data_IF_136793606036
#
_entry.id   IF_136793606036
#
_cell.length_a   1.000
_cell.length_b   1.000
_cell.length_c   1.000
_cell.angle_alpha   90.00
_cell.angle_beta   90.00
_cell.angle_gamma   90.00
#
_symmetry.space_group_name_H-M   'P 1'
#
loop_
_entity.id
_entity.type
_entity.pdbx_description
1 polymer ?
#
# COMPACT_ATOMS: atom_id res chain seq x y z
N UNK A 1 -24.05 -37.25 21.57
CA UNK A 1 -22.87 -36.29 21.94
C UNK A 1 -22.13 -35.57 21.18
N UNK A 2 -21.44 -36.50 20.19
CA UNK A 2 -20.58 -36.10 18.74
C UNK A 2 -21.30 -35.09 18.27
N UNK A 3 -22.27 -34.52 18.08
CA UNK A 3 -23.39 -33.70 16.97
C UNK A 3 -23.22 -32.28 17.75
N UNK A 4 -23.31 -32.03 19.10
CA UNK A 4 -23.23 -31.55 19.83
C UNK A 4 -21.60 -30.75 19.86
N UNK A 5 -21.02 -31.69 20.05
CA UNK A 5 -19.66 -31.03 20.31
C UNK A 5 -18.93 -30.59 18.69
N UNK A 6 -19.71 -30.85 17.32
CA UNK A 6 -19.47 -30.08 16.25
C UNK A 6 -20.03 -29.18 15.87
N UNK A 7 -21.21 -28.88 16.33
CA UNK A 7 -21.49 -27.27 15.83
C UNK A 7 -20.78 -26.27 17.02
N UNK A 8 -20.74 -26.91 18.44
CA UNK A 8 -20.11 -26.02 19.23
C UNK A 8 -18.66 -25.44 18.53
N UNK A 9 -17.62 -26.59 17.92
CA UNK A 9 -16.29 -25.95 17.12
C UNK A 9 -16.98 -25.06 15.69
N UNK A 10 -18.00 -25.34 15.47
CA UNK A 10 -18.27 -24.45 13.25
C UNK A 10 -18.57 -23.08 14.21
N UNK A 11 -19.55 -23.10 15.31
CA UNK A 11 -19.76 -21.66 15.89
C UNK A 11 -18.86 -21.03 16.30
N UNK A 12 -18.01 -21.40 16.89
CA UNK A 12 -16.24 -20.72 17.11
C UNK A 12 -15.46 -20.88 16.16
N UNK A 13 -15.18 -21.33 15.52
CA UNK A 13 -14.36 -21.39 13.96
C UNK A 13 -15.26 -19.73 12.95
N UNK A 14 -16.71 -19.84 13.01
CA UNK A 14 -17.24 -19.06 12.64
C UNK A 14 -17.41 -17.91 13.09
N UNK A 15 -17.13 -17.49 14.32
CA UNK A 15 -16.48 -16.20 15.32
C UNK A 15 -15.56 -15.40 14.49
N UNK A 16 -14.40 -16.57 14.68
CA UNK A 16 -12.98 -15.77 14.89
C UNK A 16 -12.75 -15.68 13.65
N UNK A 17 -13.35 -16.25 12.61
CA UNK A 17 -13.56 -15.93 10.81
C UNK A 17 -13.93 -14.30 10.98
N UNK A 18 -14.48 -14.05 11.17
CA UNK A 18 -15.79 -12.73 11.37
C UNK A 18 -14.70 -11.57 11.92
N UNK A 19 -14.03 -12.31 12.93
CA UNK A 19 -13.39 -10.76 13.52
C UNK A 19 -12.24 -10.77 12.83
N UNK A 20 -11.46 -11.63 12.14
CA UNK A 20 -10.26 -11.65 11.43
C UNK A 20 -10.87 -10.63 10.36
N UNK A 21 -11.77 -11.45 9.65
CA UNK A 21 -12.34 -10.32 8.51
C UNK A 21 -12.58 -9.27 8.99
N UNK A 22 -13.32 -8.50 10.29
CA UNK A 22 -13.40 -7.37 10.73
C UNK A 22 -12.06 -6.26 10.89
N UNK A 23 -11.63 -7.19 11.74
CA UNK A 23 -9.93 -6.09 11.70
C UNK A 23 -8.69 -6.10 10.21
N UNK A 24 -9.26 -6.88 9.31
CA UNK A 24 -8.54 -7.00 8.37
C UNK A 24 -9.18 -5.45 7.62
N UNK A 25 -10.43 -5.68 7.65
CA UNK A 25 -11.20 -4.48 7.12
C UNK A 25 -10.89 -3.01 7.48
N UNK A 26 -10.95 -3.15 9.08
CA UNK A 26 -10.44 -1.80 9.62
C UNK A 26 -8.50 -1.54 9.44
N UNK A 27 -7.88 -2.36 9.44
CA UNK A 27 -6.35 -2.47 8.81
C UNK A 27 -6.57 -1.95 7.69
N UNK A 28 -6.89 -2.08 6.52
CA UNK A 28 -7.45 -1.69 5.47
C UNK A 28 -7.76 -0.49 4.95
N UNK A 29 -9.05 -0.17 5.90
CA UNK A 29 -9.88 1.30 5.67
C UNK A 29 -8.69 2.40 6.65
N UNK A 30 -7.66 2.00 7.36
CA UNK A 30 -6.67 2.83 8.33
C UNK A 30 -5.78 2.86 6.92
N UNK A 31 -5.14 2.13 6.21
CA UNK A 31 -3.98 2.21 5.08
C UNK A 31 -4.63 3.06 4.17
N UNK A 32 -5.38 2.60 3.33
CA UNK A 32 -5.85 3.41 2.28
C UNK A 32 -6.68 5.31 2.83
N UNK A 33 -6.47 5.26 4.36
CA UNK A 33 -6.83 7.12 4.65
C UNK A 33 -5.47 7.20 4.98
N UNK A 34 -4.40 6.62 5.12
CA UNK A 34 -2.77 6.72 5.26
C UNK A 34 -2.21 7.28 3.51
N UNK A 35 -2.93 6.57 2.68
CA UNK A 35 -2.59 6.75 1.44
C UNK A 35 -2.90 8.17 1.42
N UNK A 36 -4.47 8.28 1.22
CA UNK A 36 -4.88 9.26 0.45
C UNK A 36 -4.33 10.89 1.60
N UNK A 37 -4.09 10.86 2.69
CA UNK A 37 -2.93 12.17 3.35
C UNK A 37 -1.41 11.91 2.68
N UNK A 38 -0.72 10.70 2.50
CA UNK A 38 0.09 10.80 1.81
C UNK A 38 0.39 11.40 0.65
N UNK A 39 -0.89 10.58 -0.51
CA UNK A 39 -0.55 11.18 -1.87
C UNK A 39 -1.51 12.72 -1.60
N UNK A 40 -2.10 13.32 -0.80
CA UNK A 40 -2.17 14.80 -1.07
C UNK A 40 -1.18 15.54 -0.59
N UNK A 41 0.08 14.90 0.07
CA UNK A 41 1.07 15.62 0.44
C UNK A 41 2.32 15.66 -0.71
N UNK A 42 2.20 14.47 -1.53
CA UNK A 42 2.97 14.32 -2.40
C UNK A 42 2.36 15.39 -3.58
N UNK A 43 0.94 15.47 -3.77
CA UNK A 43 0.52 16.66 -4.48
C UNK A 43 0.87 17.99 -4.51
N UNK A 44 0.82 18.10 -3.16
CA UNK A 44 1.21 19.26 -2.95
C UNK A 44 2.75 19.70 -2.94
N UNK A 45 3.46 18.77 -2.65
CA UNK A 45 4.82 19.64 -3.15
C UNK A 45 5.27 19.24 -4.08
N UNK A 46 4.76 18.59 -5.34
CA UNK A 46 4.78 18.59 -6.48
C UNK A 46 4.42 19.97 -7.19
N UNK A 47 3.77 19.91 -6.51
CA UNK A 47 2.78 21.24 -6.80
C UNK A 47 3.84 22.71 -6.82
N UNK A 48 4.21 22.25 -5.63
CA UNK A 48 4.88 23.84 -5.15
C UNK A 48 6.16 23.82 -6.30
N UNK A 49 6.74 22.66 -6.19
CA UNK A 49 7.95 22.57 -7.55
C UNK A 49 8.06 23.04 -8.80
N UNK A 50 6.37 23.10 -8.96
CA UNK A 50 5.81 24.02 -10.28
C UNK A 50 6.23 25.28 -10.09
N UNK A 51 5.86 25.39 -8.71
CA UNK A 51 6.67 27.18 -8.53
C UNK A 51 7.91 27.91 -8.76
N UNK A 52 8.71 26.92 -8.23
CA UNK A 52 10.20 27.29 -8.20
C UNK A 52 10.72 29.00 -9.94
N UNK A 53 11.30 29.48 -9.78
CA UNK A 53 11.55 30.44 -10.61
C UNK A 53 12.23 29.48 -11.99
N UNK A 54 13.36 28.75 -11.64
CA UNK A 54 14.10 27.90 -12.28
C UNK A 54 13.33 26.75 -13.24
N UNK A 55 12.07 26.71 -13.00
CA UNK A 55 11.34 25.62 -13.75
C UNK A 55 10.73 26.07 -14.99
N UNK A 56 10.81 27.42 -15.02
CA UNK A 56 10.19 28.27 -16.32
C UNK A 56 11.25 28.35 -17.78
N UNK A 57 12.60 27.84 -17.23
CA UNK A 57 13.27 27.66 -18.56
C UNK A 57 14.63 27.17 -18.14
N UNK A 58 15.11 27.30 -17.03
CA UNK A 58 16.46 26.08 -16.75
C UNK A 58 16.53 24.86 -16.27
N UNK A 59 15.50 24.60 -15.82
CA UNK A 59 15.39 22.72 -15.21
C UNK A 59 15.19 22.00 -17.16
N UNK A 60 15.81 21.06 -16.91
CA UNK A 60 15.61 20.01 -18.26
C UNK A 60 13.84 19.37 -18.42
N UNK A 61 14.21 19.64 -19.52
CA UNK A 61 12.41 18.98 -19.80
C UNK A 61 12.04 17.41 -19.35
N UNK A 62 12.89 17.06 -19.76
CA UNK A 62 12.74 15.60 -18.43
C UNK A 62 12.00 15.74 -16.97
N UNK A 63 12.60 16.65 -16.16
CA UNK A 63 12.54 16.39 -14.94
C UNK A 63 11.12 17.56 -14.91
N UNK A 64 10.67 18.40 -15.85
CA UNK A 64 9.47 18.67 -15.85
C UNK A 64 7.97 17.70 -15.67
N UNK A 65 8.15 17.40 -16.91
CA UNK A 65 7.99 15.44 -17.35
C UNK A 65 7.64 14.77 -15.90
N UNK A 66 8.43 14.40 -15.66
CA UNK A 66 8.47 13.44 -14.12
C UNK A 66 7.89 14.11 -13.09
N UNK A 67 7.85 15.29 -13.08
CA UNK A 67 6.63 15.80 -11.92
C UNK A 67 5.42 16.58 -12.84
N UNK A 68 5.21 16.10 -13.88
CA UNK A 68 3.79 16.14 -14.04
C UNK A 68 3.12 14.30 -14.14
N UNK A 69 4.03 13.65 -14.59
CA UNK A 69 3.86 12.27 -14.20
C UNK A 69 3.60 11.86 -12.73
N UNK A 70 3.89 12.18 -12.00
CA UNK A 70 4.20 12.16 -10.17
C UNK A 70 2.91 12.37 -9.89
N UNK A 71 3.17 13.56 -10.11
CA UNK A 71 0.98 14.64 -10.01
C UNK A 71 0.10 14.07 -10.02
N UNK A 72 0.05 13.52 -11.61
CA UNK A 72 -0.99 11.94 -12.46
C UNK A 72 -0.93 11.46 -11.35
N UNK A 73 0.15 10.26 -11.40
CA UNK A 73 0.04 8.91 -10.17
C UNK A 73 -0.45 9.34 -8.66
N UNK A 74 0.28 10.16 -8.66
CA UNK A 74 -0.16 10.83 -6.96
C UNK A 74 -2.31 11.25 -6.73
N UNK A 75 -2.56 11.82 -7.82
CA UNK A 75 -3.66 11.77 -8.03
C UNK A 75 -4.64 10.82 -8.01
N UNK A 76 -4.52 9.75 -8.82
CA UNK A 76 -4.79 8.60 -9.43
C UNK A 76 -4.66 7.73 -7.55
N UNK A 77 -3.69 7.93 -7.41
CA UNK A 77 -3.64 7.21 -6.13
C UNK A 77 -4.79 7.14 -5.28
N UNK A 78 -5.12 8.66 -4.69
CA UNK A 78 -5.70 9.09 -3.55
C UNK A 78 -7.24 8.86 -4.61
N UNK A 79 -7.52 9.17 -5.58
CA UNK A 79 -8.96 8.84 -5.97
C UNK A 79 -8.97 7.61 -5.94
N UNK A 80 -8.37 6.96 -6.18
CA UNK A 80 -8.87 5.07 -5.88
C UNK A 80 -8.43 4.62 -4.67
N UNK A 81 -7.73 4.92 -3.65
CA UNK A 81 -7.85 5.20 -2.36
C UNK A 81 -9.16 5.39 -2.07
N UNK A 82 -9.81 6.32 -2.46
CA UNK A 82 -10.89 7.48 -2.02
C UNK A 82 -12.26 6.38 -2.63
N UNK A 83 -11.96 5.90 -3.50
CA UNK A 83 -13.16 4.90 -4.31
C UNK A 83 -12.89 3.44 -3.67
N UNK A 84 -12.05 2.68 -3.26
CA UNK A 84 -11.18 1.75 -1.98
C UNK A 84 -12.39 1.81 -0.68
N UNK A 85 -11.97 2.96 -0.17
CA UNK A 85 -12.59 3.05 1.05
C UNK A 85 -14.06 3.54 1.09
N UNK A 86 -14.71 4.12 0.03
CA UNK A 86 -15.85 4.45 -0.07
C UNK A 86 -16.92 2.57 -0.53
N UNK A 87 -15.88 1.84 -1.25
CA UNK A 87 -16.24 0.83 -1.59
C UNK A 87 -16.43 -0.36 -0.59
N UNK A 88 -15.13 -0.65 0.46
CA UNK A 88 -15.68 -0.65 1.69
C UNK A 88 -16.28 -0.71 2.86
N UNK A 89 -16.23 0.52 3.05
CA UNK A 89 -17.69 1.40 3.98
C UNK A 89 -19.07 0.71 3.90
N UNK A 90 -19.47 0.65 1.94
CA UNK A 90 -20.36 0.10 2.12
C UNK A 90 -20.77 -1.54 1.97
N UNK A 91 -19.67 -2.14 1.89
CA UNK A 91 -19.46 -3.14 2.58
C UNK A 91 -19.53 -3.59 3.53
N UNK A 92 -18.71 -2.50 4.54
CA UNK A 92 -18.89 -3.04 6.32
C UNK A 92 -20.53 -2.75 6.45
N UNK A 93 -21.28 -1.82 6.11
CA UNK A 93 -22.31 -1.38 6.50
C UNK A 93 -23.70 -2.38 5.86
N UNK A 94 -22.80 -3.00 5.12
CA UNK A 94 -24.23 -4.21 4.22
C UNK A 94 -24.21 -5.19 5.54
N UNK A 95 -25.75 -6.08 5.96
CA UNK A 95 -25.78 -7.33 6.50
C UNK A 95 -25.10 -8.60 6.62
N UNK A 96 -24.49 -8.49 4.62
CA UNK A 96 -23.90 -9.54 4.45
C UNK A 96 -22.40 -9.36 3.96
N UNK A 97 -22.54 -8.16 4.58
CA UNK A 97 -20.98 -7.56 4.00
C UNK A 97 -19.87 -8.45 4.22
N UNK A 98 -19.82 -9.14 5.64
CA UNK A 98 -19.13 -9.92 5.86
C UNK A 98 -18.60 -10.88 5.08
N UNK A 99 -19.86 -12.04 4.75
CA UNK A 99 -19.95 -12.62 3.43
C UNK A 99 -18.96 -12.28 2.27
N UNK A 100 -19.77 -11.04 1.88
CA UNK A 100 -18.38 -10.30 0.63
C UNK A 100 -17.19 -10.00 1.15
N UNK A 101 -16.60 -9.74 2.21
CA UNK A 101 -15.37 -9.21 2.18
C UNK A 101 -14.79 -10.76 2.61
N UNK A 102 -15.66 -11.89 3.48
CA UNK A 102 -14.76 -13.08 3.15
C UNK A 102 -14.53 -13.64 2.33
N UNK A 103 -15.51 -13.76 0.91
CA UNK A 103 -15.32 -14.08 0.04
C UNK A 103 -14.33 -13.47 -0.69
N UNK A 104 -13.86 -12.59 -0.99
CA UNK A 104 -12.58 -11.58 -1.36
C UNK A 104 -11.14 -11.69 -0.95
N UNK A 105 -11.63 -12.61 0.61
CA UNK A 105 -10.53 -12.87 1.35
C UNK A 105 -10.27 -14.66 0.92
N UNK A 106 -10.95 -14.96 0.24
CA UNK A 106 -10.54 -16.43 -0.30
C UNK A 106 -11.16 -17.18 1.39
N UNK A 107 -11.61 -17.38 2.29
CA UNK A 107 -11.85 -17.65 3.64
C UNK A 107 -13.03 -18.77 2.62
N UNK A 108 -13.01 -19.60 2.39
CA UNK A 108 -14.03 -20.66 1.89
C UNK A 108 -14.52 -21.40 3.56
N UNK A 109 -15.74 -21.79 3.94
CA UNK A 109 -16.07 -22.48 4.83
C UNK A 109 -15.91 -23.56 4.62
N UNK A 110 -15.91 -24.49 3.40
CA UNK A 110 -15.22 -25.53 2.97
C UNK A 110 -14.09 -26.00 2.74
N UNK A 111 -13.86 -27.19 3.00
CA UNK A 111 -12.23 -27.47 2.50
C UNK A 111 -12.06 -27.88 0.96
N UNK A 112 -13.23 -27.60 0.31
CA UNK A 112 -12.56 -27.31 -1.47
C UNK A 112 -12.17 -26.58 -1.61
N UNK A 113 -10.92 -26.82 -2.05
CA UNK A 113 -9.79 -25.54 -2.79
C UNK A 113 -10.81 -24.77 -3.98
N UNK A 114 -10.90 -23.84 -4.19
CA UNK A 114 -11.45 -22.91 -4.90
C UNK A 114 -10.90 -23.48 -6.17
N UNK A 115 -12.09 -23.61 -7.26
CA UNK A 115 -11.53 -24.35 -8.91
C UNK A 115 -10.45 -23.01 -9.04
N UNK A 116 -9.63 -23.57 -10.35
CA UNK A 116 -8.38 -22.79 -10.33
C UNK A 116 -9.00 -21.10 -10.87
N UNK A 117 -10.10 -21.15 -11.49
CA UNK A 117 -10.64 -19.57 -11.98
C UNK A 117 -11.26 -18.88 -11.13
N UNK A 118 -11.41 -19.02 -9.44
CA UNK A 118 -11.97 -18.57 -8.57
C UNK A 118 -10.26 -17.97 -7.99
N UNK A 119 -9.40 -18.93 -7.74
CA UNK A 119 -8.15 -17.81 -7.68
C UNK A 119 -7.52 -17.13 -7.99
N UNK A 120 -7.92 -17.10 -9.08
CA UNK A 120 -7.80 -16.07 -10.06
C UNK A 120 -7.68 -14.96 -10.14
N UNK A 121 -9.53 -14.66 -10.18
CA UNK A 121 -10.51 -13.51 -9.20
C UNK A 121 -10.02 -12.74 -7.71
N UNK A 122 -9.72 -14.04 -7.20
CA UNK A 122 -9.24 -14.06 -5.78
C UNK A 122 -7.45 -12.73 -5.53
N UNK A 123 -6.81 -13.53 -6.58
CA UNK A 123 -5.36 -12.74 -6.44
C UNK A 123 -5.22 -11.37 -7.22
N UNK A 124 -6.20 -11.04 -7.91
CA UNK A 124 -6.59 -9.81 -9.43
C UNK A 124 -6.90 -9.03 -7.99
N UNK A 125 -8.33 -9.12 -7.04
CA UNK A 125 -8.79 -8.90 -5.74
C UNK A 125 -8.04 -8.26 -5.27
N UNK A 126 -6.81 -8.65 -4.80
CA UNK A 126 -5.81 -8.82 -3.65
C UNK A 126 -4.80 -7.59 -4.00
N UNK A 127 -4.61 -7.98 -5.82
CA UNK A 127 -4.19 -6.77 -6.21
C UNK A 127 -4.62 -5.59 -6.24
N UNK A 128 -5.95 -5.58 -6.83
CA UNK A 128 -6.44 -4.29 -6.64
C UNK A 128 -5.98 -3.33 -5.60
N UNK A 129 -6.59 -4.03 -4.15
CA UNK A 129 -5.95 -3.81 -3.05
C UNK A 129 -5.04 -2.44 -2.90
N UNK A 130 -4.12 -3.30 -3.59
CA UNK A 130 -2.50 -2.43 -3.84
C UNK A 130 -2.13 -1.69 -4.63
N UNK A 131 -3.01 -1.07 -5.73
CA UNK A 131 -2.78 -0.56 -6.64
C UNK A 131 -2.76 0.99 -6.04
N UNK A 132 -3.75 1.55 -5.17
CA UNK A 132 -3.25 2.83 -4.64
C UNK A 132 -1.90 3.22 -4.07
N UNK A 133 -1.58 2.20 -3.26
CA UNK A 133 -0.05 2.11 -2.30
C UNK A 133 0.70 1.76 -3.52
N UNK A 134 0.56 1.34 -5.11
CA UNK A 134 1.44 1.52 -6.02
C UNK A 134 1.79 2.14 -6.88
N UNK A 135 0.86 3.38 -7.14
CA UNK A 135 0.91 4.59 -7.62
C UNK A 135 1.18 5.67 -6.66
N UNK A 136 1.06 6.14 -5.35
CA UNK A 136 1.35 6.73 -4.96
C UNK A 136 3.25 6.40 -4.59
N UNK A 137 3.24 5.19 -4.37
CA UNK A 137 4.95 4.81 -4.78
C UNK A 137 6.19 4.79 -5.36
N UNK A 138 5.26 5.11 -6.88
CA UNK A 138 5.10 5.82 -8.12
C UNK A 138 6.04 6.72 -7.69
N UNK A 139 4.43 7.85 -7.64
CA UNK A 139 5.00 8.82 -7.81
C UNK A 139 5.80 9.56 -6.69
N UNK A 140 5.98 8.99 -5.53
CA UNK A 140 7.47 9.36 -4.64
C UNK A 140 9.00 8.79 -5.55
N UNK A 141 8.90 7.78 -5.86
CA UNK A 141 10.29 7.21 -6.96
C UNK A 141 10.30 8.90 -7.97
N UNK A 142 9.46 9.01 -8.51
CA UNK A 142 9.71 9.63 -9.69
C UNK A 142 10.48 11.15 -9.26
N UNK A 143 8.99 11.73 -8.19
CA UNK A 143 9.77 12.96 -7.21
C UNK A 143 11.29 13.09 -6.58
N UNK A 144 11.51 11.57 -6.31
CA UNK A 144 12.69 11.75 -5.90
C UNK A 144 13.91 11.48 -6.54
N UNK A 145 13.81 10.82 -8.01
CA UNK A 145 14.48 10.84 -9.34
C UNK A 145 14.46 12.02 -10.28
N UNK A 146 13.38 12.80 -10.33
CA UNK A 146 13.32 14.59 -10.60
C UNK A 146 14.35 15.35 -9.77
N UNK A 147 14.50 15.27 -8.01
CA UNK A 147 15.34 16.08 -7.37
C UNK A 147 17.07 15.51 -7.59
N UNK A 148 17.21 14.31 -7.82
CA UNK A 148 18.43 13.44 -8.20
C UNK A 148 18.98 14.05 -9.37
N UNK A 149 18.29 14.28 -10.36
CA UNK A 149 18.71 14.70 -11.75
C UNK A 149 18.43 16.17 -11.70
N UNK A 150 17.82 17.13 -10.60
CA UNK A 150 18.22 18.29 -10.65
C UNK A 150 19.56 18.78 -9.85
N UNK A 151 19.85 17.90 -9.14
CA UNK A 151 21.07 18.19 -8.28
C UNK A 151 22.37 17.70 -8.90
N UNK A 152 22.14 16.41 -10.17
CA UNK A 152 23.37 16.11 -10.98
C UNK A 152 23.36 16.91 -11.44
N UNK A 153 22.55 17.80 -12.36
CA UNK A 153 23.04 18.55 -13.70
C UNK A 153 23.32 19.95 -13.48
N UNK A 154 22.88 20.85 -12.28
CA UNK A 154 22.35 22.43 -12.08
C UNK A 154 23.36 22.43 -10.74
N UNK A 155 24.16 21.24 -9.94
CA UNK A 155 24.81 21.74 -8.41
C UNK A 155 25.94 21.93 -8.66
N UNK A 156 26.85 21.76 -7.63
CA UNK A 156 28.13 22.01 -7.58
C UNK A 156 28.13 20.71 -6.85
N UNK A 157 29.73 20.53 -6.99
CA UNK A 157 30.13 19.25 -6.78
C UNK A 157 29.72 18.56 -5.37
N UNK A 158 29.98 19.69 -4.28
CA UNK A 158 29.57 19.64 -2.77
C UNK A 158 28.44 19.22 -2.80
N UNK A 159 27.70 19.65 -3.05
CA UNK A 159 26.23 19.87 -3.30
C UNK A 159 25.78 18.13 -3.81
N UNK A 160 26.52 17.93 -4.63
CA UNK A 160 26.52 16.47 -4.95
C UNK A 160 26.58 15.13 -4.43
N UNK A 161 28.12 15.13 -3.35
CA UNK A 161 28.35 14.37 -2.67
C UNK A 161 27.82 14.50 -1.47
N UNK A 162 27.21 15.36 -0.96
CA UNK A 162 26.31 15.11 -0.01
C UNK A 162 25.17 15.04 0.12
N UNK A 163 24.29 15.42 -1.48
CA UNK A 163 22.89 14.80 -1.54
C UNK A 163 23.05 13.33 -1.40
N UNK A 164 24.40 12.61 -2.35
CA UNK A 164 24.73 11.50 -1.95
C UNK A 164 25.03 10.36 -1.12
N UNK A 165 25.80 11.51 -0.10
CA UNK A 165 25.45 10.35 1.37
C UNK A 165 24.30 10.19 1.87
N UNK A 166 23.41 11.63 1.82
CA UNK A 166 21.91 11.49 2.44
C UNK A 166 21.30 10.59 1.96
N UNK A 167 21.19 10.04 0.57
CA UNK A 167 20.41 8.91 -0.31
C UNK A 167 20.99 7.45 0.27
N UNK A 168 22.05 7.55 0.36
CA UNK A 168 22.66 6.11 0.53
C UNK A 168 22.46 6.37 2.25
N UNK A 169 22.90 6.98 3.42
CA UNK A 169 22.43 7.25 4.53
C UNK A 169 20.31 6.56 4.65
N UNK A 170 19.50 6.99 3.73
CA UNK A 170 18.34 7.16 3.55
C UNK A 170 18.29 5.45 3.11
N UNK A 171 18.53 4.93 2.13
CA UNK A 171 18.31 3.70 1.27
C UNK A 171 18.79 2.54 2.67
N UNK A 172 20.36 3.03 3.87
CA UNK A 172 20.42 1.79 4.57
C UNK A 172 19.65 1.87 5.64
N UNK A 173 19.04 3.20 5.96
CA UNK A 173 17.73 2.97 6.94
C UNK A 173 16.81 1.92 6.68
N UNK A 174 16.21 2.58 5.16
CA UNK A 174 14.83 1.99 4.67
C UNK A 174 15.10 0.64 4.83
N UNK A 175 16.57 0.02 4.20
CA UNK A 175 16.54 -1.94 4.00
C UNK A 175 16.57 -2.21 5.38
N UNK A 176 17.55 -1.47 6.37
CA UNK A 176 17.75 -2.15 7.41
C UNK A 176 16.13 -2.16 8.34
N UNK A 177 15.34 -1.25 8.43
CA UNK A 177 14.23 -1.61 8.93
C UNK A 177 13.56 -2.77 8.57
N UNK A 178 13.49 -2.50 6.93
CA UNK A 178 12.63 -3.51 6.17
C UNK A 178 13.44 -4.80 6.96
N UNK A 179 14.58 -5.22 6.77
CA UNK A 179 15.25 -6.45 7.25
C UNK A 179 14.72 -7.17 8.72
N UNK A 180 14.88 -6.17 9.75
CA UNK A 180 14.96 -6.36 10.92
C UNK A 180 13.60 -6.49 11.30
N UNK A 181 12.26 -5.67 10.40
CA UNK A 181 10.90 -5.77 10.56
C UNK A 181 10.34 -7.30 10.16
N UNK A 182 10.94 -7.71 8.79
CA UNK A 182 11.01 -8.85 8.29
C UNK A 182 11.39 -10.00 9.25
N UNK A 183 12.79 -10.13 9.64
CA UNK A 183 13.17 -11.17 10.90
C UNK A 183 12.49 -11.44 11.86
N UNK A 184 12.13 -9.84 12.50
CA UNK A 184 10.78 -10.34 13.76
C UNK A 184 9.86 -11.23 13.07
N UNK A 185 8.76 -10.35 12.09
CA UNK A 185 7.97 -11.63 11.42
C UNK A 185 8.26 -12.86 11.36
N UNK A 186 9.16 -12.99 10.86
CA UNK A 186 9.73 -14.73 10.84
C UNK A 186 9.86 -15.30 11.98
N UNK A 187 10.57 -14.75 13.13
CA UNK A 187 11.28 -15.23 14.23
C UNK A 187 9.84 -15.64 14.88
N UNK A 188 8.89 -14.87 15.04
CA UNK A 188 7.15 -14.87 15.85
C UNK A 188 6.46 -15.95 15.05
N UNK A 189 7.12 -16.35 13.70
CA UNK A 189 5.98 -17.39 13.33
C UNK A 189 6.54 -18.62 13.53
N UNK A 190 8.06 -18.74 13.49
CA UNK A 190 8.72 -19.90 13.75
C UNK A 190 8.05 -20.39 15.82
N UNK A 191 7.68 -19.30 16.56
CA UNK A 191 7.79 -19.85 17.99
C UNK A 191 6.27 -20.29 18.43
N UNK A 192 5.47 -20.03 17.44
CA UNK A 192 4.40 -20.39 17.34
C UNK A 192 4.23 -21.45 16.61
N UNK A 193 4.95 -22.51 15.79
CA UNK A 193 5.27 -23.79 15.39
C UNK A 193 5.35 -24.93 16.39
N UNK A 194 6.21 -24.27 17.15
CA UNK A 194 6.98 -25.18 18.74
C UNK A 194 6.16 -25.42 19.83
N UNK A 195 5.21 -24.39 20.06
CA UNK A 195 4.16 -24.60 20.96
C UNK A 195 3.19 -25.47 20.57
#
# INVERSE_FOLDING_TARGET
>A
MAIFQNVHNHNGYEQGVRDAVKSWSEAKATELTNVGVSGGLIAAVLTTAFSWSEARGQFPSSVRACWYIGLLFSLTSVTLATQQSIALSRARCHPKGISYVRAMLGISTDNLTPPPQDQLQLAMQLYLWQVPVMFLNFSIMVLVASILIIIYRMEDYVVRVSAGLAVVFAGLNYLGSTAFLYNQALSGSTDKKVA
#
